data_IF_250025807262
#
_entry.id   IF_250025807262
#
_cell.length_a   1.000
_cell.length_b   1.000
_cell.length_c   1.000
_cell.angle_alpha   90.00
_cell.angle_beta   90.00
_cell.angle_gamma   90.00
#
_symmetry.space_group_name_H-M   'P 1'
#
loop_
_entity.id
_entity.type
_entity.pdbx_description
1 polymer ?
#
# COMPACT_ATOMS: atom_id res chain seq x y z
N UNK A 1 29.00 0.57 9.19
CA UNK A 1 28.05 -0.23 8.82
C UNK A 1 27.95 -1.12 10.14
N UNK A 2 28.53 -2.01 10.31
CA UNK A 2 28.52 -3.03 11.29
C UNK A 2 28.14 -2.78 12.89
N UNK A 3 28.55 -1.34 13.12
CA UNK A 3 28.03 -1.10 14.23
C UNK A 3 26.58 -0.58 14.48
N UNK A 4 26.32 0.05 13.42
CA UNK A 4 24.87 1.16 12.97
C UNK A 4 24.04 -0.40 12.99
N UNK A 5 24.73 -1.31 12.36
CA UNK A 5 23.32 -2.40 12.16
C UNK A 5 23.62 -3.22 13.46
N UNK A 6 23.92 -3.25 14.36
CA UNK A 6 23.86 -3.72 16.09
C UNK A 6 23.16 -2.66 16.56
N UNK A 7 23.11 -1.35 16.37
CA UNK A 7 22.14 -0.49 17.12
C UNK A 7 20.40 -0.71 16.73
N UNK A 8 20.47 -0.52 15.39
CA UNK A 8 19.60 -0.69 14.47
C UNK A 8 19.04 -2.21 14.93
N UNK A 9 19.47 -3.40 14.66
CA UNK A 9 19.01 -4.62 15.57
C UNK A 9 18.60 -4.83 16.82
N UNK A 10 18.62 -3.95 17.48
CA UNK A 10 18.67 -3.62 19.16
C UNK A 10 17.16 -3.23 19.29
N UNK A 11 16.59 -1.98 18.32
CA UNK A 11 15.23 -1.73 18.29
C UNK A 11 14.17 -2.88 18.02
N UNK A 12 14.05 -4.15 17.29
CA UNK A 12 13.47 -5.24 16.77
C UNK A 12 12.66 -4.87 17.91
N UNK A 13 13.04 -5.95 19.38
CA UNK A 13 11.75 -5.95 20.31
C UNK A 13 11.05 -4.77 20.85
N UNK A 14 11.66 -3.93 20.80
CA UNK A 14 10.61 -2.45 20.82
C UNK A 14 9.56 -1.96 19.74
N UNK A 15 9.88 -2.73 18.77
CA UNK A 15 9.31 -1.94 17.38
C UNK A 15 7.92 -3.30 17.11
N UNK A 16 7.67 -4.53 17.53
CA UNK A 16 7.66 -5.63 17.86
C UNK A 16 6.36 -5.02 18.88
N UNK A 17 6.54 -5.01 20.34
CA UNK A 17 5.94 -4.51 21.51
C UNK A 17 4.88 -3.11 20.53
N UNK A 18 5.43 -2.23 20.00
CA UNK A 18 4.37 -1.17 19.75
C UNK A 18 3.33 -1.73 18.45
N UNK A 19 3.60 -2.71 17.55
CA UNK A 19 2.60 -3.34 16.96
C UNK A 19 1.86 -4.17 17.43
N UNK A 20 2.41 -4.69 18.50
CA UNK A 20 1.27 -6.02 19.42
C UNK A 20 0.35 -5.17 19.89
N UNK A 21 0.66 -4.16 21.21
CA UNK A 21 0.04 -3.07 21.67
C UNK A 21 -1.22 -2.39 21.05
N UNK A 22 -0.85 -2.09 19.66
CA UNK A 22 -1.55 -1.66 18.83
C UNK A 22 -2.90 -2.89 18.35
N UNK A 23 -2.59 -3.95 17.76
CA UNK A 23 -3.49 -5.12 17.60
C UNK A 23 -4.39 -5.11 19.04
N UNK A 24 -3.42 -5.91 19.94
CA UNK A 24 -4.32 -6.19 21.41
C UNK A 24 -4.93 -5.06 22.14
N UNK A 25 -5.18 -3.74 21.61
CA UNK A 25 -6.01 -3.17 22.31
C UNK A 25 -7.29 -2.42 21.29
N UNK A 26 -7.54 -2.79 19.96
CA UNK A 26 -8.51 -2.72 19.01
C UNK A 26 -8.81 -3.82 18.23
N UNK A 27 -7.93 -5.17 17.96
CA UNK A 27 -8.79 -6.10 16.93
C UNK A 27 -8.05 -5.07 15.68
N UNK A 28 -7.23 -4.53 14.98
CA UNK A 28 -6.90 -4.34 13.93
C UNK A 28 -5.86 -3.24 14.31
N UNK A 29 -4.92 -2.97 13.26
CA UNK A 29 -3.61 -1.98 12.95
C UNK A 29 -4.34 -0.80 12.66
N UNK A 30 -4.76 0.26 13.48
CA UNK A 30 -5.09 1.92 12.67
C UNK A 30 -4.45 2.47 11.96
N UNK A 31 -4.80 3.05 11.58
CA UNK A 31 -4.62 4.45 10.67
C UNK A 31 -4.88 5.65 10.72
N UNK A 32 -4.82 6.66 10.80
CA UNK A 32 -5.16 8.05 11.48
C UNK A 32 -4.81 8.83 10.28
N UNK A 33 -6.44 10.04 9.97
CA UNK A 33 -6.55 10.85 8.97
C UNK A 33 -5.93 12.22 9.38
N UNK A 34 -5.39 13.08 8.97
CA UNK A 34 -5.43 14.34 9.10
C UNK A 34 -5.66 15.37 7.80
N UNK A 35 -6.55 16.13 8.32
CA UNK A 35 -7.54 17.06 6.65
C UNK A 35 -6.03 18.38 6.93
N UNK A 36 -5.55 18.50 5.59
CA UNK A 36 -4.64 19.49 5.31
C UNK A 36 -5.64 20.60 4.93
N UNK A 37 -6.39 21.96 5.47
CA UNK A 37 -6.62 22.52 5.52
C UNK A 37 -6.18 23.66 3.67
N UNK A 38 -5.33 23.91 3.82
CA UNK A 38 -4.11 23.74 2.67
C UNK A 38 -4.53 23.22 0.84
N UNK A 39 -5.06 22.49 1.37
CA UNK A 39 -5.24 21.21 0.19
C UNK A 39 -3.80 20.80 -0.23
N UNK A 40 -4.05 20.18 -1.90
CA UNK A 40 -3.34 19.75 -2.17
C UNK A 40 -2.33 20.67 -3.08
N UNK A 41 -1.31 21.05 -2.68
CA UNK A 41 -0.63 22.02 -3.89
C UNK A 41 -0.30 21.73 -5.66
N UNK A 42 -0.82 20.33 -5.65
CA UNK A 42 -0.77 19.52 -6.85
C UNK A 42 -2.01 20.42 -7.85
N UNK A 43 -2.97 20.48 -7.19
CA UNK A 43 -4.59 20.86 -7.48
C UNK A 43 -4.67 22.28 -7.99
N UNK A 44 -5.34 22.35 -9.14
CA UNK A 44 -4.97 24.04 -10.38
C UNK A 44 -6.73 23.97 -9.85
N UNK A 45 -6.92 25.16 -10.29
CA UNK A 45 -8.12 25.82 -10.48
C UNK A 45 -9.46 24.71 -11.81
N UNK A 46 -8.71 24.60 -12.67
CA UNK A 46 -9.33 23.35 -13.57
C UNK A 46 -9.73 22.16 -13.55
N UNK A 47 -8.54 21.84 -11.91
CA UNK A 47 -8.68 20.67 -11.56
C UNK A 47 -10.34 20.66 -10.98
N UNK A 48 -10.20 21.75 -9.85
CA UNK A 48 -11.96 22.29 -9.40
C UNK A 48 -12.95 22.11 -9.99
N UNK A 49 -12.92 22.81 -11.53
CA UNK A 49 -13.81 22.72 -12.27
C UNK A 49 -14.06 21.28 -12.84
N UNK A 50 -13.50 20.43 -13.31
CA UNK A 50 -13.67 19.14 -13.30
C UNK A 50 -14.11 18.52 -12.39
N UNK A 51 -13.52 18.49 -11.21
CA UNK A 51 -14.25 18.27 -9.79
C UNK A 51 -15.57 18.21 -9.66
N UNK A 52 -15.69 19.70 -9.93
CA UNK A 52 -17.33 19.77 -9.73
C UNK A 52 -18.46 19.19 -11.07
N UNK A 53 -17.75 19.07 -12.01
CA UNK A 53 -18.66 18.09 -13.24
C UNK A 53 -18.71 17.06 -12.95
N UNK A 54 -17.90 16.11 -12.23
CA UNK A 54 -18.10 14.67 -11.70
C UNK A 54 -19.41 14.19 -11.22
N UNK A 55 -18.90 13.00 -11.07
CA UNK A 55 -20.72 12.04 -10.52
C UNK A 55 -20.38 12.00 -8.96
N UNK A 56 -18.91 12.85 -8.43
CA UNK A 56 -18.86 12.21 -6.95
C UNK A 56 -20.22 13.17 -6.27
N UNK A 57 -20.27 12.47 -5.20
CA UNK A 57 -21.55 12.83 -4.11
C UNK A 57 -21.90 14.33 -3.82
N UNK A 58 -22.37 14.75 -4.22
CA UNK A 58 -22.96 16.51 -4.13
C UNK A 58 -22.77 16.68 -2.98
N UNK A 59 -22.46 16.35 -1.39
CA UNK A 59 -22.34 16.73 -0.51
C UNK A 59 -20.39 16.98 -0.41
N UNK A 60 -19.77 15.88 -0.80
CA UNK A 60 -18.76 16.16 -1.51
C UNK A 60 -17.72 17.13 -2.42
N UNK A 61 -18.99 17.53 -3.19
CA UNK A 61 -18.85 18.56 -3.99
C UNK A 61 -18.95 20.31 -3.06
N UNK A 62 -20.01 20.30 -2.46
CA UNK A 62 -19.92 21.38 -1.86
C UNK A 62 -18.88 21.77 -0.58
N UNK A 63 -18.55 20.71 0.19
CA UNK A 63 -17.78 20.71 0.62
C UNK A 63 -16.00 21.13 0.39
N UNK A 64 -16.13 20.89 -0.83
CA UNK A 64 -14.75 21.24 -1.82
C UNK A 64 -14.98 22.64 -1.78
N UNK A 65 -15.99 23.14 -2.45
CA UNK A 65 -16.25 24.66 -2.80
C UNK A 65 -15.78 25.55 -1.81
N UNK A 66 -16.90 25.01 -0.35
CA UNK A 66 -16.60 25.33 0.82
C UNK A 66 -15.05 25.83 1.62
N UNK A 67 -14.40 24.82 1.30
CA UNK A 67 -12.50 24.77 1.60
C UNK A 67 -11.71 25.11 0.75
N UNK A 68 -12.46 25.58 -0.68
CA UNK A 68 -11.31 25.77 -1.90
C UNK A 68 -10.59 26.91 -1.05
N UNK A 69 -11.05 28.31 -0.40
CA UNK A 69 -10.42 29.44 0.06
C UNK A 69 -9.45 29.32 0.84
N UNK A 70 -9.66 28.50 1.86
CA UNK A 70 -8.47 27.64 2.75
C UNK A 70 -6.75 27.92 2.02
N UNK A 71 -7.25 26.92 0.53
CA UNK A 71 -5.66 27.30 -0.13
C UNK A 71 -5.02 28.37 -0.25
N UNK A 72 -5.77 29.70 0.12
CA UNK A 72 -4.33 30.82 0.42
C UNK A 72 -3.24 30.38 1.49
N UNK A 73 -3.63 29.92 2.20
CA UNK A 73 -2.57 29.23 3.42
C UNK A 73 -1.24 28.73 2.46
N UNK A 74 -1.18 27.91 1.65
CA UNK A 74 -0.21 27.89 1.31
C UNK A 74 0.87 29.12 0.58
N UNK A 75 0.28 30.28 0.76
CA UNK A 75 1.09 30.94 0.21
C UNK A 75 1.82 32.16 1.64
N UNK A 76 1.02 31.77 2.72
CA UNK A 76 1.61 32.34 4.36
C UNK A 76 2.39 31.36 4.85
N UNK A 77 2.03 30.14 4.82
CA UNK A 77 2.90 29.03 6.04
C UNK A 77 3.31 27.70 5.15
N UNK A 78 4.79 27.45 5.31
CA UNK A 78 5.48 26.43 4.41
C UNK A 78 4.71 25.23 5.31
N UNK A 79 4.54 23.84 4.40
CA UNK A 79 3.99 22.37 4.74
C UNK A 79 4.78 22.23 6.45
N UNK A 80 3.94 21.61 6.89
CA UNK A 80 4.16 20.67 7.72
C UNK A 80 5.15 19.01 7.92
N UNK A 81 6.07 19.52 6.79
CA UNK A 81 6.63 17.92 6.39
C UNK A 81 7.83 17.92 6.88
N UNK A 82 8.30 16.93 7.52
CA UNK A 82 9.11 16.35 8.49
C UNK A 82 10.09 15.31 7.57
N UNK A 83 11.24 15.19 7.04
CA UNK A 83 11.64 14.49 5.54
C UNK A 83 10.90 14.96 4.17
N UNK A 84 10.19 13.94 3.39
CA UNK A 84 9.75 14.40 2.50
C UNK A 84 7.76 14.22 2.59
N UNK A 85 7.64 12.72 3.73
CA UNK A 85 6.12 12.58 3.84
C UNK A 85 5.64 13.43 5.10
N UNK A 86 4.66 13.87 5.01
CA UNK A 86 3.82 14.74 6.70
C UNK A 86 3.77 14.07 7.57
N UNK A 87 4.19 14.94 8.64
CA UNK A 87 3.99 14.22 9.74
C UNK A 87 2.65 14.50 10.00
N UNK A 88 1.74 13.31 11.04
CA UNK A 88 0.16 12.66 10.91
C UNK A 88 0.23 13.17 12.74
N UNK A 89 -1.02 14.05 13.14
CA UNK A 89 -1.32 14.69 14.52
C UNK A 89 -2.07 12.80 14.76
N UNK A 90 -1.91 12.20 16.05
CA UNK A 90 -2.12 11.14 15.88
C UNK A 90 -2.97 11.45 16.87
N UNK A 91 -3.39 12.77 17.90
CA UNK A 91 -4.20 13.41 18.80
C UNK A 91 -4.64 14.49 18.60
N UNK A 92 -5.97 14.67 19.60
CA UNK A 92 -6.66 15.95 18.94
C UNK A 92 -8.01 15.59 18.34
N UNK A 93 -8.71 16.78 18.27
CA UNK A 93 -9.96 17.19 18.37
C UNK A 93 -10.13 16.44 16.79
N UNK A 94 -9.29 17.03 16.36
CA UNK A 94 -9.68 16.76 14.46
C UNK A 94 -8.63 15.29 13.79
N UNK A 95 -8.38 14.49 14.59
CA UNK A 95 -7.90 13.31 14.17
C UNK A 95 -9.03 12.62 13.74
N UNK A 96 -9.00 11.80 12.39
CA UNK A 96 -9.75 10.52 12.46
C UNK A 96 -9.05 8.92 12.78
N UNK A 97 -9.46 8.47 13.30
CA UNK A 97 -8.59 7.02 13.37
C UNK A 97 -9.73 6.38 13.19
N UNK A 98 -9.30 4.97 12.00
CA UNK A 98 -10.10 4.04 11.32
C UNK A 98 -9.07 3.07 11.10
N UNK A 99 -9.68 1.36 10.34
CA UNK A 99 -8.90 0.24 9.96
C UNK A 99 -9.05 0.55 8.57
N UNK A 100 -8.15 -0.18 7.69
CA UNK A 100 -8.11 -0.02 6.34
C UNK A 100 -7.19 -1.98 6.09
N UNK A 101 -7.47 -2.31 5.39
CA UNK A 101 -7.10 -3.99 4.83
C UNK A 101 -5.76 -3.54 4.27
N UNK A 102 -5.59 -2.16 3.16
CA UNK A 102 -4.62 -2.26 2.82
C UNK A 102 -3.48 -2.19 3.70
N UNK A 103 -3.82 -1.50 4.96
CA UNK A 103 -2.76 -1.42 5.80
C UNK A 103 -1.99 -2.76 6.24
N UNK A 104 -3.27 -3.44 6.82
CA UNK A 104 -3.03 -4.63 7.42
C UNK A 104 -2.11 -5.84 6.74
N UNK A 105 -2.69 -5.77 5.29
CA UNK A 105 -1.30 -6.34 4.46
C UNK A 105 0.22 -6.40 4.55
N UNK A 106 0.39 -4.84 4.41
CA UNK A 106 1.53 -4.55 5.01
C UNK A 106 2.19 -5.24 6.47
N UNK A 107 1.02 -4.84 7.95
CA UNK A 107 1.27 -5.59 8.72
C UNK A 107 1.38 -7.33 8.90
N UNK A 108 0.94 -7.64 7.90
CA UNK A 108 0.52 -9.24 7.85
C UNK A 108 2.22 -9.77 7.14
N UNK A 109 2.64 -8.82 6.40
CA UNK A 109 3.83 -9.18 5.82
C UNK A 109 4.98 -8.77 6.65
N UNK A 110 4.96 -7.71 7.41
CA UNK A 110 5.45 -8.32 8.50
C UNK A 110 6.21 -8.96 9.51
N UNK A 111 4.43 -9.30 10.08
CA UNK A 111 4.18 -9.74 11.50
C UNK A 111 5.03 -11.44 10.90
N UNK A 112 4.80 -12.01 9.62
CA UNK A 112 4.68 -13.53 8.80
C UNK A 112 6.58 -13.57 9.08
N UNK A 113 7.43 -12.45 8.35
CA UNK A 113 8.83 -12.39 8.51
C UNK A 113 8.77 -12.51 10.50
N UNK A 114 8.10 -11.68 11.25
CA UNK A 114 8.71 -11.66 12.21
C UNK A 114 8.71 -12.83 12.89
N UNK A 115 7.57 -14.06 12.52
CA UNK A 115 7.33 -15.14 12.95
C UNK A 115 8.69 -16.20 12.83
N UNK A 116 8.95 -15.81 11.73
CA UNK A 116 10.59 -16.45 11.18
C UNK A 116 11.72 -16.02 11.77
N UNK A 117 11.25 -14.49 12.72
CA UNK A 117 12.80 -14.68 13.25
C UNK A 117 12.99 -15.81 14.39
N UNK A 118 14.39 -15.77 15.20
CA UNK A 118 15.03 -16.86 15.48
C UNK A 118 15.28 -16.47 17.05
N UNK A 119 15.12 -15.19 17.23
CA UNK A 119 15.12 -14.25 18.50
C UNK A 119 13.76 -14.60 19.71
N UNK A 120 12.90 -14.76 18.33
CA UNK A 120 11.18 -14.73 19.24
C UNK A 120 11.41 -15.96 20.61
N UNK A 121 10.83 -15.85 21.46
CA UNK A 121 10.60 -17.37 22.22
C UNK A 121 9.32 -17.79 21.38
N UNK A 122 9.06 -19.05 22.32
CA UNK A 122 7.64 -19.65 21.60
C UNK A 122 6.40 -19.48 22.18
N UNK A 123 6.47 -18.78 23.26
CA UNK A 123 4.90 -17.80 23.75
C UNK A 123 4.86 -16.78 22.46
N UNK A 124 5.98 -15.46 22.25
CA UNK A 124 5.83 -14.77 21.54
C UNK A 124 5.61 -15.13 20.17
N UNK A 125 5.78 -15.73 19.97
CA UNK A 125 5.80 -16.50 18.17
C UNK A 125 3.92 -16.81 18.03
N UNK A 126 3.53 -18.13 19.46
CA UNK A 126 2.88 -17.85 19.12
C UNK A 126 1.27 -16.96 19.21
N UNK A 127 1.55 -15.80 20.01
CA UNK A 127 0.83 -14.70 20.09
C UNK A 127 0.92 -13.96 18.52
N UNK A 128 2.04 -13.82 17.65
CA UNK A 128 2.32 -13.41 16.30
C UNK A 128 1.23 -14.06 15.46
N UNK A 129 1.26 -16.06 15.45
CA UNK A 129 0.75 -16.74 14.44
C UNK A 129 -0.89 -16.50 14.91
N UNK A 130 -1.35 -16.46 15.89
CA UNK A 130 -2.74 -15.97 15.99
C UNK A 130 -3.30 -14.64 15.25
N UNK A 131 -2.22 -13.71 15.70
CA UNK A 131 -2.99 -12.63 15.38
C UNK A 131 -2.78 -12.22 13.37
N UNK A 132 -1.69 -13.26 12.72
CA UNK A 132 -1.94 -13.35 11.62
C UNK A 132 -3.67 -14.17 11.00
N UNK A 133 -3.60 -15.06 11.99
CA UNK A 133 -5.01 -15.58 11.91
C UNK A 133 -5.98 -14.85 11.80
N UNK A 134 -5.91 -14.06 12.80
CA UNK A 134 -6.98 -13.17 13.41
C UNK A 134 -7.67 -11.99 11.84
N UNK A 135 -6.29 -11.96 11.45
CA UNK A 135 -6.29 -11.06 10.15
C UNK A 135 -6.89 -11.45 8.90
N UNK A 136 -6.76 -12.86 8.58
CA UNK A 136 -7.01 -13.50 7.48
C UNK A 136 -8.32 -13.78 7.68
N UNK A 137 -9.27 -14.26 8.99
CA UNK A 137 -10.78 -13.97 9.15
C UNK A 137 -11.26 -12.85 9.30
N UNK A 138 -10.35 -11.61 9.40
CA UNK A 138 -10.96 -10.45 9.71
C UNK A 138 -11.42 -10.13 8.11
N UNK A 139 -10.54 -10.09 7.25
CA UNK A 139 -10.45 -9.72 5.72
C UNK A 139 -11.67 -10.79 5.13
N UNK A 140 -11.90 -11.99 5.46
CA UNK A 140 -12.50 -13.29 5.04
C UNK A 140 -14.21 -12.93 4.90
N UNK A 141 -14.55 -11.89 6.32
CA UNK A 141 -15.73 -11.96 6.73
C UNK A 141 -15.97 -10.55 5.73
N UNK A 142 -15.43 -9.80 5.42
CA UNK A 142 -15.43 -8.42 4.91
C UNK A 142 -15.34 -8.26 3.15
N UNK A 143 -15.73 -9.74 2.77
CA UNK A 143 -15.70 -10.17 1.05
C UNK A 143 -16.93 -9.66 0.94
N UNK A 144 -17.39 -9.06 -0.13
CA UNK A 144 -18.62 -9.08 -1.25
C UNK A 144 -18.43 -9.71 -2.84
N UNK A 145 -19.58 -10.09 -3.36
CA UNK A 145 -19.20 -10.99 -4.30
C UNK A 145 -19.63 -9.09 -5.88
N UNK A 146 -18.87 -9.33 -6.56
CA UNK A 146 -18.37 -8.45 -7.82
C UNK A 146 -18.73 -9.46 -9.15
N UNK A 147 -19.47 -8.97 -9.31
CA UNK A 147 -20.01 -9.38 -11.34
C UNK A 147 -19.16 -9.21 -12.49
N UNK A 148 -18.35 -9.64 -13.26
CA UNK A 148 -17.84 -9.28 -14.14
C UNK A 148 -17.52 -10.44 -15.18
N UNK A 149 -17.99 -10.22 -16.31
CA UNK A 149 -18.25 -11.18 -17.54
C UNK A 149 -18.66 -12.02 -17.35
N UNK A 150 -19.54 -12.30 -16.36
CA UNK A 150 -20.64 -13.32 -16.55
C UNK A 150 -20.26 -14.06 -15.21
N UNK A 151 -19.21 -13.72 -14.57
CA UNK A 151 -18.18 -14.41 -13.59
C UNK A 151 -18.09 -13.78 -11.89
N UNK A 152 -18.84 -14.31 -11.12
CA UNK A 152 -18.85 -14.02 -9.82
C UNK A 152 -17.34 -14.16 -9.24
N UNK A 153 -16.82 -12.64 -8.63
CA UNK A 153 -15.25 -12.65 -7.82
C UNK A 153 -15.84 -12.24 -6.36
N UNK A 154 -14.78 -12.92 -5.62
CA UNK A 154 -14.66 -11.91 -3.82
C UNK A 154 -13.77 -10.61 -4.34
N UNK A 155 -14.27 -9.76 -3.97
CA UNK A 155 -13.53 -8.61 -3.79
C UNK A 155 -13.95 -7.59 -2.20
N UNK A 156 -12.77 -7.07 -1.77
CA UNK A 156 -13.17 -6.60 -0.26
C UNK A 156 -13.26 -4.85 -0.01
N UNK A 157 -14.21 -4.95 0.61
CA UNK A 157 -14.63 -3.75 1.36
C UNK A 157 -13.10 -2.51 1.59
N UNK A 158 -13.11 -1.42 1.22
CA UNK A 158 -12.37 -0.88 1.52
C UNK A 158 -12.55 -0.05 3.30
N UNK A 159 -13.87 -0.19 3.62
CA UNK A 159 -14.06 0.53 4.85
C UNK A 159 -15.04 -0.44 5.19
N UNK A 160 -14.98 -1.46 5.83
CA UNK A 160 -16.14 -2.02 6.45
C UNK A 160 -16.71 -1.64 7.18
N UNK A 161 -18.23 -1.32 7.39
CA UNK A 161 -18.82 -0.20 7.79
C UNK A 161 -18.91 -1.32 9.25
N UNK A 162 -19.23 -2.08 9.67
CA UNK A 162 -18.58 -3.19 10.96
C UNK A 162 -17.32 -2.90 11.78
N UNK A 163 -16.18 -3.07 10.71
CA UNK A 163 -15.34 -2.68 11.79
C UNK A 163 -14.45 -1.11 11.49
N UNK A 164 -15.73 -0.41 11.18
CA UNK A 164 -15.40 1.07 11.03
C UNK A 164 -15.16 1.31 12.63
N UNK A 165 -13.78 1.39 13.36
CA UNK A 165 -14.13 1.99 14.64
C UNK A 165 -13.71 3.60 14.54
N UNK A 166 -14.48 4.54 14.46
CA UNK A 166 -14.27 5.98 14.82
C UNK A 166 -14.67 6.43 15.96
N UNK A 167 -14.21 6.82 17.19
CA UNK A 167 -14.54 7.39 18.16
C UNK A 167 -15.62 8.41 17.62
N UNK A 168 -17.26 7.71 18.54
CA UNK A 168 -17.68 8.76 18.65
C UNK A 168 -18.07 10.40 18.95
N UNK A 169 -17.09 10.42 19.70
CA UNK A 169 -16.95 12.23 20.32
C UNK A 169 -15.88 12.63 18.95
N UNK A 170 -15.39 12.12 18.25
CA UNK A 170 -14.15 12.68 17.20
C UNK A 170 -14.69 13.51 16.70
N UNK A 171 -14.03 14.43 15.71
CA UNK A 171 -14.23 15.06 14.69
C UNK A 171 -14.59 14.10 13.45
N UNK A 172 -13.64 12.84 13.46
CA UNK A 172 -13.53 11.77 12.20
C UNK A 172 -14.91 11.13 12.13
N UNK A 173 -15.67 11.05 13.31
CA UNK A 173 -16.85 10.32 12.94
C UNK A 173 -17.92 10.96 12.03
N UNK A 174 -17.78 12.22 12.46
CA UNK A 174 -18.93 13.22 12.13
C UNK A 174 -18.35 13.57 10.71
N UNK A 175 -16.67 13.96 10.09
CA UNK A 175 -16.43 14.11 9.04
C UNK A 175 -16.69 12.57 7.84
N UNK A 176 -16.48 11.90 8.34
CA UNK A 176 -16.76 10.71 7.64
C UNK A 176 -18.27 10.16 7.14
N UNK A 177 -19.08 10.49 8.25
CA UNK A 177 -21.28 10.83 7.98
C UNK A 177 -20.96 12.20 6.82
N UNK A 178 -20.55 13.34 7.13
CA UNK A 178 -21.00 14.40 6.20
C UNK A 178 -20.28 14.28 4.87
N UNK A 179 -18.95 13.74 4.56
CA UNK A 179 -18.06 13.38 3.46
C UNK A 179 -18.96 12.48 2.64
N UNK A 180 -19.51 11.35 3.21
CA UNK A 180 -19.82 10.27 2.46
C UNK A 180 -18.71 8.95 2.08
N UNK A 181 -17.84 9.32 2.78
CA UNK A 181 -16.22 8.61 2.75
C UNK A 181 -16.96 6.93 3.96
N UNK A 182 -18.12 7.42 4.44
CA UNK A 182 -18.45 5.96 5.24
C UNK A 182 -19.05 5.17 4.13
N UNK A 183 -18.99 5.20 2.78
CA UNK A 183 -19.34 4.28 2.07
C UNK A 183 -18.50 3.97 0.27
N UNK A 184 -17.45 3.95 0.98
CA UNK A 184 -16.73 3.50 -0.25
C UNK A 184 -16.71 2.34 -1.25
N UNK A 185 -16.70 2.42 -2.54
CA UNK A 185 -17.05 0.87 -3.15
C UNK A 185 -15.68 0.46 -2.49
N UNK A 186 -15.30 -1.16 -2.65
CA UNK A 186 -14.19 -1.68 -2.79
C UNK A 186 -13.48 -1.56 -3.66
N UNK A 187 -12.29 -1.72 -3.63
CA UNK A 187 -10.90 -1.40 -4.31
C UNK A 187 -10.31 -2.29 -4.46
N UNK A 188 -9.19 -2.16 -5.85
CA UNK A 188 -8.56 -3.16 -7.09
C UNK A 188 -7.37 -3.10 -5.63
N UNK A 189 -7.15 -2.32 -4.81
CA UNK A 189 -5.59 -2.27 -4.07
C UNK A 189 -5.78 -3.18 -2.61
N UNK A 190 -6.98 -2.77 -2.00
CA UNK A 190 -7.07 -3.94 -0.61
C UNK A 190 -7.64 -5.62 -1.64
N UNK A 191 -8.32 -5.27 -2.34
CA UNK A 191 -8.52 -7.03 -2.88
C UNK A 191 -7.61 -8.05 -3.58
N UNK A 192 -6.36 -6.85 -4.35
CA UNK A 192 -5.42 -7.77 -4.82
C UNK A 192 -4.64 -7.83 -3.54
N UNK A 193 -3.72 -7.27 -2.38
CA UNK A 193 -3.24 -7.37 -2.06
C UNK A 193 -3.45 -8.47 -0.62
N UNK A 194 -4.74 -8.03 -0.63
CA UNK A 194 -5.69 -9.48 0.14
C UNK A 194 -5.26 -10.87 -0.46
N UNK A 195 -5.69 -10.52 -1.98
CA UNK A 195 -5.58 -12.55 -2.53
C UNK A 195 -3.90 -12.53 -2.51
N UNK A 196 -3.40 -12.28 -2.18
CA UNK A 196 -1.88 -12.42 -2.21
C UNK A 196 -1.53 -12.75 -0.70
N UNK A 197 -2.33 -12.08 0.61
CA UNK A 197 -2.34 -12.37 1.75
C UNK A 197 -2.85 -13.90 2.01
N UNK A 198 -4.04 -14.05 1.35
CA UNK A 198 -4.65 -15.41 1.26
C UNK A 198 -3.93 -16.62 0.67
N UNK A 199 -2.60 -16.31 -0.21
CA UNK A 199 -1.89 -17.08 -1.12
C UNK A 199 -0.96 -17.97 -0.34
N UNK A 200 -0.03 -17.20 0.35
CA UNK A 200 0.79 -17.08 1.41
C UNK A 200 0.38 -17.62 2.88
N UNK A 201 -0.69 -17.16 3.38
CA UNK A 201 -1.58 -18.13 4.53
C UNK A 201 -2.02 -19.40 4.04
N UNK A 202 -2.49 -19.49 2.58
CA UNK A 202 -2.60 -21.54 2.66
C UNK A 202 -1.45 -21.92 2.58
N UNK A 203 -0.18 -21.36 1.73
CA UNK A 203 0.50 -21.82 1.58
C UNK A 203 1.61 -22.55 3.21
N UNK A 204 1.24 -20.93 4.30
CA UNK A 204 2.00 -21.64 5.97
C UNK A 204 0.45 -22.56 6.27
N UNK A 205 -0.60 -22.67 6.02
CA UNK A 205 -1.50 -23.61 6.65
C UNK A 205 -0.78 -25.25 6.13
N UNK A 206 -0.92 -25.33 4.80
CA UNK A 206 -0.51 -25.98 3.93
C UNK A 206 0.85 -26.90 4.17
N UNK A 207 2.26 -25.92 4.92
CA UNK A 207 3.23 -26.38 5.21
C UNK A 207 3.33 -26.64 6.82
N UNK A 208 2.39 -27.25 7.35
CA UNK A 208 1.91 -27.63 8.86
C UNK A 208 2.26 -26.46 9.72
N UNK A 209 2.40 -24.93 9.28
CA UNK A 209 2.53 -23.71 9.93
C UNK A 209 1.26 -23.32 10.57
N UNK A 210 1.06 -22.71 11.57
CA UNK A 210 0.26 -22.48 12.76
C UNK A 210 0.07 -23.66 13.36
N UNK A 211 0.56 -24.55 13.83
CA UNK A 211 0.07 -26.23 14.50
C UNK A 211 -0.74 -26.31 15.51
N UNK A 212 -0.61 -25.36 16.18
CA UNK A 212 -1.32 -25.02 17.44
C UNK A 212 -2.77 -24.38 17.27
N UNK A 213 -3.27 -24.27 15.80
CA UNK A 213 -4.65 -23.80 15.56
C UNK A 213 -5.83 -24.98 15.52
N UNK A 214 -6.72 -25.11 15.96
CA UNK A 214 -7.52 -26.40 16.27
C UNK A 214 -7.83 -27.16 14.33
N UNK A 215 -7.83 -28.15 14.27
CA UNK A 215 -7.70 -29.06 13.08
C UNK A 215 -8.57 -28.30 12.51
N UNK A 216 -10.41 -28.54 12.92
CA UNK A 216 -11.56 -27.79 12.46
C UNK A 216 -11.43 -26.58 11.89
N UNK A 217 -10.91 -25.49 12.68
CA UNK A 217 -10.78 -24.36 12.03
C UNK A 217 -9.57 -24.05 10.73
N UNK A 218 -8.16 -24.84 10.61
CA UNK A 218 -7.41 -24.91 9.71
C UNK A 218 -8.18 -25.22 8.11
N UNK A 219 -8.97 -26.85 8.29
CA UNK A 219 -9.94 -27.46 7.59
C UNK A 219 -11.17 -26.01 6.84
N UNK A 220 -11.91 -25.59 7.61
CA UNK A 220 -12.56 -24.54 7.60
C UNK A 220 -11.99 -23.24 6.79
N UNK A 221 -10.52 -22.96 7.56
CA UNK A 221 -9.82 -22.07 6.56
C UNK A 221 -9.45 -22.12 4.74
N UNK A 222 -8.69 -23.67 4.88
CA UNK A 222 -8.05 -24.10 3.76
C UNK A 222 -9.49 -23.75 3.21
N UNK A 223 -10.85 -24.74 2.97
CA UNK A 223 -12.19 -24.55 2.17
C UNK A 223 -12.14 -22.99 1.76
N UNK A 224 -12.31 -21.92 2.86
CA UNK A 224 -12.62 -20.52 2.41
C UNK A 224 -11.99 -19.89 1.18
N UNK A 225 -10.56 -20.71 1.59
CA UNK A 225 -9.42 -19.86 0.67
C UNK A 225 -9.55 -20.42 -0.74
N UNK A 226 -9.91 -21.50 -0.65
CA UNK A 226 -9.70 -22.78 -1.83
C UNK A 226 -10.70 -22.08 -2.60
N UNK A 227 -11.94 -21.60 -1.90
CA UNK A 227 -12.76 -20.88 -2.97
C UNK A 227 -12.57 -19.86 -3.27
N UNK A 228 -11.72 -19.08 -3.13
CA UNK A 228 -11.58 -17.80 -3.96
C UNK A 228 -10.44 -18.05 -4.92
N UNK A 229 -9.04 -18.28 -4.01
CA UNK A 229 -7.99 -18.39 -5.18
C UNK A 229 -8.17 -18.78 -6.10
N UNK A 230 -8.22 -19.51 -7.12
CA UNK A 230 -8.19 -20.08 -8.18
C UNK A 230 -9.48 -19.84 -9.01
N UNK A 231 -9.91 -18.58 -8.67
CA UNK A 231 -10.68 -18.10 -9.99
C UNK A 231 -9.68 -17.08 -10.72
N UNK A 232 -9.75 -17.16 -11.73
CA UNK A 232 -9.05 -15.99 -12.99
C UNK A 232 -9.50 -14.81 -12.65
N UNK A 233 -8.62 -14.24 -11.53
CA UNK A 233 -9.02 -12.47 -11.35
C UNK A 233 -8.00 -11.56 -12.47
N UNK A 234 -6.88 -12.15 -13.59
CA UNK A 234 -7.04 -11.38 -14.51
C UNK A 234 -7.91 -10.86 -15.24
N UNK A 235 -9.55 -11.72 -15.28
CA UNK A 235 -10.70 -11.20 -15.78
C UNK A 235 -11.34 -10.18 -15.02
N UNK A 236 -11.25 -10.33 -13.40
CA UNK A 236 -11.66 -9.26 -13.20
C UNK A 236 -10.42 -7.74 -13.62
N UNK A 237 -9.22 -7.86 -13.47
CA UNK A 237 -8.68 -6.61 -14.31
C UNK A 237 -8.76 -6.38 -15.27
N UNK A 238 -8.75 -7.35 -16.40
CA UNK A 238 -9.38 -6.85 -17.77
C UNK A 238 -10.52 -6.37 -18.10
N UNK A 239 -11.30 -6.54 -17.35
CA UNK A 239 -12.68 -5.61 -16.96
C UNK A 239 -12.75 -4.32 -16.52
N UNK A 240 -12.06 -3.95 -15.39
CA UNK A 240 -11.70 -2.84 -15.45
C UNK A 240 -10.54 -2.15 -16.07
N UNK A 241 -9.58 -2.74 -17.20
CA UNK A 241 -8.39 -2.34 -17.62
C UNK A 241 -8.41 -1.12 -18.48
N UNK A 242 -8.46 0.09 -18.48
CA UNK A 242 -8.39 0.88 -19.91
C UNK A 242 -7.72 1.13 -21.21
N UNK A 243 -8.97 0.44 -21.92
CA UNK A 243 -9.00 0.23 -23.16
C UNK A 243 -9.09 0.57 -24.58
N UNK A 244 -8.84 1.28 -25.37
CA UNK A 244 -9.78 1.34 -26.91
C UNK A 244 -11.02 1.39 -27.06
N UNK A 245 -11.18 -0.21 -26.51
CA UNK A 245 -12.77 -0.65 -26.56
C UNK A 245 -13.05 -1.32 -25.34
N UNK A 246 -12.44 -0.34 -24.46
CA UNK A 246 -12.88 -1.46 -22.59
C UNK A 246 -14.67 -0.62 -22.20
N UNK A 247 -14.77 -1.51 -21.37
CA UNK A 247 -15.88 -0.87 -20.40
C UNK A 247 -15.74 0.24 -20.08
N UNK A 248 -14.27 -0.05 -19.03
CA UNK A 248 -13.71 1.06 -18.01
C UNK A 248 -13.23 2.75 -19.03
N UNK A 249 -14.41 3.67 -18.23
CA UNK A 249 -13.88 5.04 -19.05
C UNK A 249 -13.19 6.15 -18.47
N UNK A 250 -12.11 6.67 -18.55
CA UNK A 250 -11.33 7.50 -18.07
C UNK A 250 -11.99 8.99 -18.13
N UNK A 251 -12.59 9.09 -17.30
CA UNK A 251 -13.54 10.69 -17.53
C UNK A 251 -12.95 11.77 -16.45
N UNK A 252 -12.66 10.88 -15.31
CA UNK A 252 -11.96 12.27 -14.30
C UNK A 252 -10.19 11.88 -14.38
N UNK A 253 -9.89 13.03 -14.58
CA UNK A 253 -8.30 12.71 -14.55
C UNK A 253 -7.51 13.87 -14.04
N UNK A 254 -7.32 14.15 -12.59
CA UNK A 254 -6.67 15.15 -11.73
C UNK A 254 -4.73 14.98 -11.60
N UNK A 255 -4.64 13.49 -12.11
CA UNK A 255 -3.59 13.45 -12.32
C UNK A 255 -2.27 13.54 -12.94
N UNK A 256 -3.02 13.99 -14.25
CA UNK A 256 -2.53 14.10 -15.66
C UNK A 256 -1.54 12.66 -16.06
N UNK A 257 -2.22 11.56 -15.28
CA UNK A 257 -1.27 10.14 -15.59
C UNK A 257 -2.19 9.76 -16.74
N UNK A 258 -1.54 8.96 -17.75
CA UNK A 258 -2.03 8.40 -19.30
C UNK A 258 -2.67 7.26 -19.00
N UNK A 259 -4.17 6.99 -18.98
CA UNK A 259 -4.54 6.02 -18.02
C UNK A 259 -4.65 4.72 -19.07
N UNK A 260 -3.96 4.59 -20.41
CA UNK A 260 -4.36 3.30 -21.57
C UNK A 260 -3.40 2.40 -20.81
N UNK A 261 -4.10 1.29 -20.26
CA UNK A 261 -3.78 0.03 -19.88
C UNK A 261 -3.63 -0.37 -18.49
N UNK A 262 -3.38 1.20 -17.87
CA UNK A 262 -4.15 1.22 -16.35
C UNK A 262 -5.69 0.95 -15.89
N UNK A 263 -5.92 -0.12 -14.92
CA UNK A 263 -6.94 -0.78 -14.31
C UNK A 263 -7.67 0.62 -13.19
N UNK A 264 -9.22 0.81 -13.29
CA UNK A 264 -9.73 1.40 -12.52
C UNK A 264 -9.34 1.02 -11.09
N UNK A 265 -9.12 1.92 -10.32
CA UNK A 265 -8.87 1.27 -8.51
C UNK A 265 -10.18 1.09 -7.90
N UNK A 266 -10.99 1.66 -8.45
CA UNK A 266 -12.24 1.07 -7.49
C UNK A 266 -13.46 0.29 -8.65
N UNK A 267 -13.48 -0.64 -7.97
CA UNK A 267 -15.10 -1.90 -8.30
C UNK A 267 -16.68 -1.01 -8.08
N UNK A 268 -16.42 -0.26 -9.21
CA UNK A 268 -17.84 0.54 -9.62
C UNK A 268 -18.90 -1.06 -9.63
N UNK A 269 -20.52 -0.82 -8.56
CA UNK A 269 -21.02 -1.63 -8.22
C UNK A 269 -22.17 -1.78 -9.82
N UNK A 270 -22.35 -0.63 -10.05
CA UNK A 270 -23.44 -0.26 -10.92
C UNK A 270 -22.83 0.56 -12.23
N UNK A 271 -22.32 1.01 -13.04
CA UNK A 271 -22.13 1.97 -14.30
C UNK A 271 -20.82 1.89 -14.63
N UNK A 272 -20.26 2.24 -15.14
CA UNK A 272 -18.76 2.76 -15.45
C UNK A 272 -18.03 3.12 -14.89
N UNK A 273 -16.90 3.06 -14.59
CA UNK A 273 -15.84 3.43 -13.61
C UNK A 273 -15.64 4.98 -14.19
N UNK A 274 -15.69 5.92 -13.55
CA UNK A 274 -14.84 7.39 -14.24
C UNK A 274 -14.33 7.52 -13.39
N UNK A 275 -12.70 6.86 -12.79
CA UNK A 275 -11.73 7.35 -12.14
C UNK A 275 -10.55 7.34 -12.87
N UNK A 276 -9.15 7.66 -12.40
CA UNK A 276 -8.00 7.51 -13.04
C UNK A 276 -7.37 6.83 -12.55
N UNK A 277 -6.43 5.48 -13.47
CA UNK A 277 -5.71 4.68 -12.68
C UNK A 277 -4.66 5.50 -11.65
N UNK A 278 -4.37 4.36 -10.54
CA UNK A 278 -3.22 5.02 -9.37
C UNK A 278 -1.76 3.79 -9.90
N UNK A 279 -0.65 5.06 -9.87
CA UNK A 279 0.62 3.73 -9.95
C UNK A 279 0.83 2.42 -9.46
N UNK A 280 0.80 2.91 -7.81
CA UNK A 280 0.99 1.93 -6.51
C UNK A 280 -0.42 0.72 -6.86
N UNK A 281 -1.74 0.86 -6.70
CA UNK A 281 -2.37 0.04 -7.33
C UNK A 281 -2.02 -0.79 -8.22
N UNK A 282 -1.83 -0.14 -9.45
CA UNK A 282 -1.72 -0.95 -10.46
C UNK A 282 -0.22 -1.80 -10.52
N UNK A 283 0.78 -1.17 -9.72
CA UNK A 283 2.15 -1.82 -9.38
C UNK A 283 1.74 -3.35 -8.32
N UNK A 284 1.08 -2.80 -7.40
CA UNK A 284 0.25 -4.02 -6.57
C UNK A 284 -0.75 -5.34 -6.80
N UNK A 285 -1.61 -4.63 -8.25
CA UNK A 285 -2.20 -5.47 -8.87
C UNK A 285 -1.82 -6.38 -9.90
N UNK A 286 -0.27 -5.30 -10.50
CA UNK A 286 0.31 -6.72 -11.46
C UNK A 286 1.14 -7.72 -10.32
N UNK A 287 1.86 -7.28 -9.35
CA UNK A 287 2.29 -7.75 -7.98
C UNK A 287 1.34 -9.25 -7.94
N UNK A 288 0.57 -9.09 -7.04
CA UNK A 288 -0.81 -10.42 -6.72
C UNK A 288 -0.70 -11.03 -8.28
N UNK A 289 -1.34 -10.71 -9.24
CA UNK A 289 -1.38 -11.34 -10.39
C UNK A 289 0.43 -12.56 -10.37
N UNK A 290 1.13 -11.88 -11.11
CA UNK A 290 2.46 -12.95 -10.39
C UNK A 290 2.78 -13.33 -9.35
N UNK A 291 2.33 -13.15 -8.32
CA UNK A 291 2.41 -14.15 -7.18
C UNK A 291 1.64 -15.08 -7.70
N UNK A 292 0.03 -14.93 -7.72
CA UNK A 292 -0.70 -16.21 -8.33
C UNK A 292 -1.19 -16.75 -9.84
N UNK A 293 0.58 -16.66 -10.25
CA UNK A 293 0.66 -16.73 -12.06
C UNK A 293 0.10 -18.22 -12.17
N UNK A 294 0.32 -19.15 -11.44
CA UNK A 294 0.18 -20.63 -11.53
C UNK A 294 -1.13 -20.96 -11.44
N UNK A 295 -1.90 -20.76 -10.46
CA UNK A 295 -3.79 -20.71 -10.35
C UNK A 295 -4.70 -19.76 -11.70
N UNK A 296 -4.03 -18.87 -11.62
CA UNK A 296 -4.66 -18.07 -13.03
C UNK A 296 -4.47 -18.41 -14.13
N UNK A 297 -3.17 -19.28 -14.33
CA UNK A 297 -2.96 -19.78 -16.00
C UNK A 297 -2.39 -18.30 -16.60
N UNK A 298 -1.41 -17.38 -16.01
CA UNK A 298 -1.33 -16.15 -17.09
C UNK A 298 -0.67 -16.71 -17.71
N UNK A 299 0.55 -17.51 -18.17
CA UNK A 299 1.47 -18.22 -19.00
C UNK A 299 0.82 -18.19 -19.92
N UNK A 300 -0.53 -19.33 -20.21
CA UNK A 300 -1.55 -20.24 -20.96
C UNK A 300 -2.14 -19.41 -21.62
N UNK A 301 -2.75 -18.42 -21.19
CA UNK A 301 -3.75 -17.50 -22.03
C UNK A 301 -3.25 -16.41 -22.50
N UNK A 302 -3.23 -16.27 -23.87
CA UNK A 302 -2.90 -14.74 -24.13
C UNK A 302 -4.00 -13.75 -23.74
N UNK A 303 -4.88 -13.82 -23.49
CA UNK A 303 -5.38 -12.70 -23.05
C UNK A 303 -5.31 -11.94 -21.70
N UNK A 304 -4.92 -12.97 -20.85
CA UNK A 304 -4.53 -13.09 -19.32
C UNK A 304 -2.88 -12.28 -19.97
N UNK A 305 -2.38 -12.68 -20.73
CA UNK A 305 -0.98 -12.31 -20.76
C UNK A 305 -0.34 -10.50 -21.32
N UNK A 306 -2.05 -10.65 -22.23
CA UNK A 306 -1.60 -9.17 -22.82
C UNK A 306 -2.76 -7.73 -21.80
N UNK A 307 -3.56 -8.73 -20.89
CA UNK A 307 -3.34 -7.53 -19.30
C UNK A 307 -2.60 -7.46 -18.91
N UNK A 308 -1.89 -8.25 -18.27
CA UNK A 308 -0.34 -7.82 -17.96
C UNK A 308 0.35 -6.63 -18.52
N UNK A 309 0.23 -7.22 -19.90
CA UNK A 309 1.72 -6.31 -20.90
C UNK A 309 0.75 -5.20 -20.73
N UNK A 310 0.03 -5.04 -20.56
CA UNK A 310 -1.01 -3.27 -20.84
C UNK A 310 -0.90 -2.93 -19.22
N UNK A 311 -0.71 -3.25 -18.19
CA UNK A 311 -0.46 -3.13 -16.77
C UNK A 311 1.05 -2.30 -17.00
N UNK A 312 1.67 -3.27 -17.99
CA UNK A 312 3.58 -2.95 -17.61
C UNK A 312 4.16 -1.91 -18.97
N UNK A 313 2.73 -1.38 -19.72
CA UNK A 313 3.17 -0.30 -20.77
C UNK A 313 3.06 1.01 -20.05
N UNK A 314 1.67 0.72 -19.32
CA UNK A 314 1.07 1.80 -18.40
C UNK A 314 2.02 2.70 -17.28
N UNK A 315 2.43 1.18 -16.48
CA UNK A 315 3.44 1.82 -15.43
C UNK A 315 4.97 2.41 -16.32
N UNK A 316 5.11 1.82 -17.04
CA UNK A 316 6.39 2.63 -17.99
C UNK A 316 6.19 3.87 -19.00
N UNK A 317 5.01 4.15 -19.26
CA UNK A 317 4.74 5.75 -20.26
C UNK A 317 4.79 6.36 -18.92
N UNK A 318 3.89 5.75 -17.85
CA UNK A 318 4.04 7.25 -16.87
C UNK A 318 4.99 7.36 -16.50
N UNK A 319 6.06 6.54 -15.99
CA UNK A 319 7.22 6.75 -15.60
C UNK A 319 8.47 7.35 -16.19
N UNK A 320 8.50 6.92 -17.67
CA UNK A 320 8.93 7.57 -18.47
C UNK A 320 8.72 8.65 -18.97
N UNK A 321 7.70 9.52 -18.60
CA UNK A 321 7.09 10.76 -18.05
C UNK A 321 7.62 11.67 -17.73
N UNK A 322 8.21 11.02 -16.55
CA UNK A 322 8.93 11.84 -15.28
C UNK A 322 7.56 11.80 -14.39
N UNK A 323 6.34 11.45 -14.67
CA UNK A 323 5.09 12.12 -13.62
C UNK A 323 5.55 11.55 -12.59
N UNK A 324 6.04 10.21 -12.16
CA UNK A 324 6.03 9.12 -11.03
C UNK A 324 6.86 10.45 -9.99
N UNK A 325 7.77 10.70 -10.25
CA UNK A 325 8.80 11.50 -9.33
C UNK A 325 7.58 13.18 -8.83
N UNK A 326 6.39 13.07 -9.50
CA UNK A 326 5.68 13.96 -9.10
C UNK A 326 4.38 13.88 -8.32
N UNK A 327 4.01 14.82 -6.80
CA UNK A 327 3.14 14.37 -6.11
C UNK A 327 1.71 14.48 -6.88
N UNK A 328 1.99 14.60 -7.83
CA UNK A 328 0.79 14.66 -9.26
C UNK A 328 0.41 13.01 -9.39
N UNK A 329 1.44 12.49 -10.02
CA UNK A 329 1.30 11.29 -9.89
C UNK A 329 0.64 10.27 -9.19
N UNK A 330 0.20 10.63 -7.93
CA UNK A 330 -0.61 9.87 -7.08
C UNK A 330 -1.78 10.35 -6.96
N UNK A 331 -2.63 9.57 -7.04
CA UNK A 331 -4.16 9.48 -6.41
C UNK A 331 -3.93 9.78 -5.09
N UNK A 332 -3.63 8.44 -4.37
CA UNK A 332 -3.61 7.94 -3.38
C UNK A 332 -2.38 7.45 -2.38
N UNK A 333 -1.47 7.61 -3.01
CA UNK A 333 -0.12 7.55 -2.67
C UNK A 333 0.88 8.74 -2.74
N UNK A 334 2.05 8.01 -2.31
CA UNK A 334 3.54 8.86 -2.51
C UNK A 334 4.69 8.23 -3.36
N UNK A 335 5.24 8.46 -3.82
CA UNK A 335 6.87 8.14 -4.37
C UNK A 335 7.40 7.35 -3.70
N UNK A 336 7.47 7.32 -2.89
CA UNK A 336 8.46 6.77 -1.55
C UNK A 336 7.57 5.29 -1.52
N UNK A 337 6.45 4.95 -2.00
CA UNK A 337 5.51 3.91 -1.51
C UNK A 337 5.43 3.34 -2.97
N UNK A 338 5.20 4.15 -4.02
CA UNK A 338 5.65 3.83 -5.00
C UNK A 338 7.11 2.59 -5.22
N UNK A 339 8.17 3.77 -5.11
CA UNK A 339 9.48 2.64 -4.75
C UNK A 339 9.10 1.55 -4.13
N UNK A 340 8.99 1.24 -2.89
CA UNK A 340 8.91 0.27 -2.22
C UNK A 340 8.16 -0.75 -2.58
N UNK A 341 6.80 -0.65 -3.23
CA UNK A 341 5.68 -1.39 -3.67
C UNK A 341 6.37 -2.12 -5.07
N UNK A 342 7.37 -1.31 -6.07
CA UNK A 342 7.49 -1.45 -7.08
C UNK A 342 8.57 -2.77 -6.82
N UNK A 343 9.66 -2.40 -5.90
CA UNK A 343 11.15 -3.17 -5.06
C UNK A 343 10.11 -4.53 -5.05
N UNK A 344 9.07 -4.34 -4.29
CA UNK A 344 8.55 -5.68 -4.10
C UNK A 344 8.67 -6.75 -5.59
N UNK A 345 7.18 -5.76 -6.68
CA UNK A 345 7.44 -6.53 -7.31
C UNK A 345 8.83 -6.84 -8.23
N UNK A 346 9.76 -6.26 -8.43
CA UNK A 346 10.61 -6.81 -8.62
C UNK A 346 11.39 -7.80 -8.04
N UNK A 347 11.51 -8.41 -6.83
CA UNK A 347 11.38 -9.83 -5.93
C UNK A 347 11.04 -11.12 -6.66
N UNK A 348 9.63 -10.72 -7.24
CA UNK A 348 8.57 -11.26 -7.59
C UNK A 348 8.96 -11.83 -9.57
N UNK A 349 9.46 -10.41 -9.50
CA UNK A 349 9.88 -10.82 -11.10
C UNK A 349 10.98 -11.70 -11.25
N UNK A 350 12.30 -11.13 -10.56
CA UNK A 350 13.38 -12.03 -10.85
C UNK A 350 13.50 -13.76 -10.57
N UNK A 351 12.34 -13.57 -9.65
CA UNK A 351 11.93 -15.34 -9.25
C UNK A 351 11.28 -16.41 -9.90
N UNK A 352 10.57 -15.36 -11.43
CA UNK A 352 10.18 -16.26 -12.63
C UNK A 352 11.08 -17.08 -13.54
N UNK A 353 11.04 -18.07 -13.97
CA UNK A 353 11.65 -18.42 -15.43
C UNK A 353 11.98 -18.12 -16.39
N UNK A 354 13.00 -17.40 -16.84
CA UNK A 354 13.23 -16.61 -17.77
C UNK A 354 12.47 -16.56 -19.00
N UNK A 355 11.87 -17.68 -19.40
CA UNK A 355 11.22 -17.65 -20.55
C UNK A 355 9.33 -16.75 -20.21
N UNK A 356 8.97 -17.21 -18.83
CA UNK A 356 7.87 -16.61 -18.29
C UNK A 356 8.11 -14.93 -18.27
N UNK A 357 9.75 -14.83 -17.94
CA UNK A 357 10.27 -13.29 -18.35
C UNK A 357 10.05 -12.75 -18.85
N UNK A 358 10.44 -13.64 -20.22
CA UNK A 358 10.64 -13.15 -21.56
C UNK A 358 9.28 -12.44 -22.33
N UNK A 359 8.50 -13.22 -21.81
CA UNK A 359 6.65 -13.75 -22.40
C UNK A 359 5.97 -12.35 -21.62
N UNK A 360 6.27 -12.27 -20.58
CA UNK A 360 5.79 -10.91 -19.90
C UNK A 360 5.85 -9.60 -20.30
N UNK A 361 7.48 -9.39 -20.24
CA UNK A 361 7.82 -8.03 -20.59
C UNK A 361 9.25 -8.31 -21.90
N UNK A 362 8.66 -8.38 -23.02
CA UNK A 362 9.95 -8.75 -23.95
C UNK A 362 10.71 -7.31 -24.59
N UNK A 363 10.35 -6.77 -23.82
CA UNK A 363 10.96 -5.16 -24.13
C UNK A 363 11.46 -4.46 -22.83
N UNK A 364 11.28 -4.89 -21.92
CA UNK A 364 12.58 -5.01 -20.68
C UNK A 364 11.85 -3.46 -20.31
N UNK A 365 10.49 -2.87 -20.28
CA UNK A 365 10.14 -2.16 -19.53
C UNK A 365 10.23 -1.77 -18.02
N UNK A 366 10.20 -3.23 -17.35
CA UNK A 366 9.75 -2.96 -15.94
C UNK A 366 11.91 -2.78 -15.67
N UNK A 367 12.86 -3.31 -16.15
CA UNK A 367 14.18 -2.96 -16.22
C UNK A 367 14.30 -1.41 -16.12
N UNK A 368 13.46 -0.81 -17.34
CA UNK A 368 13.50 0.42 -17.51
C UNK A 368 13.13 1.43 -16.08
N UNK A 369 11.61 0.24 -15.33
CA UNK A 369 11.42 1.51 -13.81
C UNK A 369 12.38 1.54 -13.02
N UNK A 370 13.57 0.04 -13.11
CA UNK A 370 14.10 -0.11 -12.11
C UNK A 370 15.18 0.94 -11.95
N UNK A 371 15.61 1.36 -12.99
CA UNK A 371 16.37 2.17 -13.25
C UNK A 371 16.37 3.41 -12.78
N UNK A 372 14.82 3.84 -13.35
CA UNK A 372 14.39 5.28 -12.30
C UNK A 372 13.93 5.23 -11.00
N UNK A 373 13.33 4.39 -10.32
CA UNK A 373 13.51 4.12 -9.12
C UNK A 373 14.77 4.01 -8.15
N UNK A 374 15.85 3.44 -8.92
CA UNK A 374 17.17 3.74 -8.31
C UNK A 374 17.75 4.88 -8.33
N UNK A 375 16.99 5.80 -9.60
CA UNK A 375 17.95 7.13 -9.25
C UNK A 375 17.13 7.44 -8.55
N UNK A 376 15.83 7.71 -8.75
CA UNK A 376 14.80 8.46 -7.60
C UNK A 376 15.88 7.97 -5.75
N UNK A 377 15.94 6.77 -5.25
CA UNK A 377 16.58 6.68 -4.36
C UNK A 377 18.19 7.16 -3.93
N UNK A 378 18.73 7.43 -4.89
CA UNK A 378 19.98 8.01 -5.03
C UNK A 378 20.20 10.08 -5.22
N UNK A 379 19.05 10.14 -5.84
CA UNK A 379 19.17 11.46 -5.47
C UNK A 379 18.23 12.10 -4.72
N UNK A 380 16.96 11.87 -5.07
CA UNK A 380 15.79 12.23 -4.31
C UNK A 380 15.67 11.83 -2.97
N UNK A 381 15.63 10.99 -2.51
CA UNK A 381 15.77 10.25 -0.90
C UNK A 381 17.35 10.20 -0.41
N UNK A 382 18.58 11.03 -1.05
CA UNK A 382 19.31 11.17 -0.62
C UNK A 382 19.83 11.72 0.61
N UNK A 383 20.17 11.29 1.97
CA UNK A 383 19.91 12.02 3.32
C UNK A 383 21.17 13.24 3.14
N UNK A 384 22.28 13.76 2.33
CA UNK A 384 23.00 14.37 2.17
C UNK A 384 22.77 15.84 1.61
N UNK A 385 21.46 15.84 0.23
CA UNK A 385 20.63 16.48 0.26
C UNK A 385 19.26 17.05 0.77
N UNK A 386 19.05 16.33 1.33
CA UNK A 386 17.14 16.24 2.12
C UNK A 386 17.40 15.61 3.72
N UNK A 387 16.70 16.52 4.14
CA UNK A 387 16.20 16.23 5.78
C UNK A 387 15.05 14.97 5.43
N UNK A 388 15.20 13.34 6.10
CA UNK A 388 14.49 12.52 6.20
C UNK A 388 13.39 12.20 7.16
N UNK A 389 12.47 11.46 7.68
CA UNK A 389 12.10 10.39 8.67
C UNK A 389 12.25 9.39 8.79
N UNK A 390 11.85 8.90 9.71
CA UNK A 390 12.08 7.31 10.07
C UNK A 390 11.55 6.58 8.96
N UNK A 391 10.78 6.75 8.38
CA UNK A 391 9.41 6.30 7.70
C UNK A 391 9.89 6.09 5.89
N UNK A 392 10.73 7.42 5.92
CA UNK A 392 11.20 8.12 4.30
C UNK A 392 12.75 6.94 4.15
N UNK A 393 13.30 6.76 5.15
CA UNK A 393 14.22 5.99 5.66
C UNK A 393 14.32 4.58 5.51
N UNK A 394 13.26 4.03 6.23
CA UNK A 394 12.69 2.68 5.94
C UNK A 394 12.39 1.95 4.69
N UNK A 395 11.62 3.25 4.23
CA UNK A 395 11.19 2.70 2.44
C UNK A 395 12.41 2.78 1.73
N UNK A 396 13.37 3.92 1.77
CA UNK A 396 14.35 3.73 0.56
C UNK A 396 15.35 2.18 0.72
N UNK A 397 15.75 1.99 2.07
CA UNK A 397 16.31 1.26 2.80
C UNK A 397 15.84 -0.37 1.71
N UNK A 398 14.90 -0.31 2.48
CA UNK A 398 14.46 -1.52 1.89
C UNK A 398 14.07 -1.96 0.34
N UNK A 399 13.81 -0.46 -0.16
CA UNK A 399 13.49 -0.81 -2.07
C UNK A 399 14.98 -0.86 -2.63
N UNK A 400 15.94 -0.59 -1.97
CA UNK A 400 17.51 -0.64 -2.32
C UNK A 400 18.10 -1.69 -2.43
N UNK A 401 17.50 -2.62 -1.37
CA UNK A 401 17.97 -4.24 -1.10
C UNK A 401 17.43 -4.92 -1.87
N UNK A 402 15.89 -4.91 -1.72
CA UNK A 402 14.82 -5.24 -2.93
C UNK A 402 14.79 -5.38 -4.50
N UNK A 403 15.98 -4.06 -4.94
CA UNK A 403 15.97 -3.81 -6.03
C UNK A 403 17.29 -4.55 -6.34
N UNK A 404 18.12 -5.33 -5.53
CA UNK A 404 19.36 -5.73 -5.85
C UNK A 404 20.51 -4.74 -6.18
N UNK A 405 20.74 -3.49 -5.30
CA UNK A 405 21.13 -2.35 -5.96
C UNK A 405 22.14 -1.87 -4.55
N UNK A 406 22.72 -1.93 -3.72
CA UNK A 406 22.49 -1.04 -2.12
C UNK A 406 23.63 -0.58 -2.26
N UNK A 407 23.52 1.13 -2.12
CA UNK A 407 25.16 1.66 -2.02
C UNK A 407 25.12 1.65 -0.64
N UNK A 408 26.26 1.21 -0.05
CA UNK A 408 26.84 0.89 1.38
C UNK A 408 26.62 2.27 2.33
N UNK A 409 26.86 3.56 1.52
CA UNK A 409 27.41 4.62 2.01
C UNK A 409 25.67 5.44 2.71
N UNK A 410 24.43 5.17 1.34
CA UNK A 410 23.43 5.72 1.60
C UNK A 410 22.72 4.55 2.27
N UNK A 411 22.83 3.29 2.52
CA UNK A 411 22.53 2.30 3.37
C UNK A 411 22.38 3.05 5.19
N UNK A 412 24.33 2.86 5.27
CA UNK A 412 24.36 3.43 6.17
C UNK A 412 23.79 4.69 7.00
N UNK A 413 23.71 5.79 6.17
CA UNK A 413 22.98 7.18 6.20
C UNK A 413 21.28 6.94 6.90
N UNK A 414 20.94 5.64 5.68
CA UNK A 414 19.44 5.33 6.03
C UNK A 414 19.05 4.88 7.69
N UNK A 415 20.00 3.86 8.09
CA UNK A 415 20.17 3.36 9.17
C UNK A 415 20.27 4.20 9.93
N UNK A 416 21.19 5.37 9.98
CA UNK A 416 21.56 5.79 11.23
C UNK A 416 20.52 7.23 11.27
N UNK A 417 19.41 7.50 10.60
CA UNK A 417 18.39 8.40 10.14
C UNK A 417 17.22 7.51 11.36
N UNK A 418 17.44 5.97 10.72
CA UNK A 418 16.35 5.47 12.13
C UNK A 418 16.67 5.82 13.49
N UNK A 419 17.86 4.86 13.54
CA UNK A 419 18.61 4.74 15.13
C UNK A 419 18.47 6.09 15.98
N UNK A 420 18.73 7.68 15.36
CA UNK A 420 19.14 8.56 15.73
C UNK A 420 17.58 9.38 16.45
N UNK A 421 16.38 9.15 15.75
CA UNK A 421 15.20 9.03 15.43
C UNK A 421 14.18 8.78 16.73
N UNK A 422 15.11 7.33 16.76
CA UNK A 422 14.59 6.58 17.72
C UNK A 422 14.49 7.13 19.21
N UNK A 423 12.89 6.68 19.67
CA UNK A 423 12.96 7.79 21.25
C UNK A 423 11.94 6.66 22.22
N UNK A 424 12.70 6.82 23.08
CA UNK A 424 12.17 6.30 24.52
C UNK A 424 11.08 6.62 24.93
N UNK A 425 9.78 6.16 24.46
CA UNK A 425 8.75 6.41 24.82
C UNK A 425 7.65 5.25 24.33
N UNK A 426 6.43 5.58 24.54
CA UNK A 426 5.49 4.16 24.26
C UNK A 426 5.59 4.03 23.07
N UNK A 427 5.45 5.53 22.16
CA UNK A 427 5.86 5.19 20.03
C UNK A 427 6.85 5.78 19.78
N UNK A 428 8.18 4.68 19.43
CA UNK A 428 9.35 5.22 19.16
C UNK A 428 9.34 6.28 18.35
N UNK A 429 8.41 6.34 17.37
CA UNK A 429 8.29 7.05 15.71
C UNK A 429 7.03 8.03 16.10
N UNK A 430 6.97 9.26 15.18
CA UNK A 430 5.74 9.97 14.92
C UNK A 430 5.10 9.14 13.88
N UNK A 431 4.29 9.44 13.64
CA UNK A 431 2.91 9.24 12.42
C UNK A 431 3.35 9.72 11.06
N UNK A 432 3.55 9.40 10.02
CA UNK A 432 4.17 9.34 9.16
C UNK A 432 3.03 9.27 8.03
N UNK A 433 3.15 10.36 7.03
CA UNK A 433 2.31 9.95 5.43
C UNK A 433 2.93 9.08 4.70
N UNK A 434 1.82 7.44 4.83
CA UNK A 434 2.06 6.46 3.55
C UNK A 434 1.03 6.81 2.50
N UNK A 435 0.09 7.18 2.78
CA UNK A 435 -0.90 7.21 1.57
C UNK A 435 -1.71 9.01 2.04
N UNK A 436 -2.41 9.04 0.68
CA UNK A 436 -3.03 10.83 0.49
C UNK A 436 -4.47 10.64 0.17
N UNK A 437 -5.03 11.32 0.49
CA UNK A 437 -6.61 11.30 -0.64
C UNK A 437 -6.62 12.30 -1.07
N UNK A 438 -6.61 12.39 -1.84
CA UNK A 438 -7.09 13.49 -3.01
C UNK A 438 -8.48 13.38 -3.38
N UNK A 439 -8.96 15.18 -2.85
CA UNK A 439 -10.13 15.43 -2.77
C UNK A 439 -11.27 15.26 -1.55
N UNK A 440 -11.47 16.77 -1.66
CA UNK A 440 -10.94 18.16 -1.66
C UNK A 440 -10.07 18.41 -0.44
N UNK A 441 -9.91 18.23 0.27
CA UNK A 441 -9.22 18.00 1.78
C UNK A 441 -8.05 17.02 0.99
N UNK A 442 -7.26 17.58 1.34
CA UNK A 442 -5.56 16.78 1.14
C UNK A 442 -5.62 16.16 2.53
N UNK A 443 -5.52 14.60 2.30
CA UNK A 443 -6.06 14.05 3.57
C UNK A 443 -5.05 13.42 3.62
N UNK A 444 -3.61 13.35 4.84
CA UNK A 444 -2.94 12.58 4.91
C UNK A 444 -3.02 11.59 5.88
N UNK A 445 -2.38 10.77 5.54
CA UNK A 445 -2.48 9.08 6.33
C UNK A 445 -1.70 8.39 6.79
N UNK A 446 -1.55 7.80 8.47
CA UNK A 446 -0.42 6.72 8.12
C UNK A 446 -0.65 6.69 10.03
N UNK A 447 0.12 6.01 10.67
CA UNK A 447 0.50 5.90 12.28
C UNK A 447 1.59 5.40 12.94
N UNK A 448 1.76 5.44 14.09
CA UNK A 448 3.35 4.95 14.41
C UNK A 448 3.19 3.77 14.61
N UNK A 449 2.74 2.54 14.48
CA UNK A 449 2.50 1.40 14.11
C UNK A 449 2.86 1.22 12.88
N UNK A 450 2.87 1.49 11.84
CA UNK A 450 2.69 1.79 10.58
C UNK A 450 4.17 2.07 9.86
N UNK A 451 4.48 3.32 10.98
CA UNK A 451 6.19 3.81 11.02
C UNK A 451 6.80 2.51 11.42
N UNK A 452 6.31 2.06 12.72
CA UNK A 452 7.54 0.64 13.04
C UNK A 452 7.38 -0.32 12.65
N UNK A 453 6.66 -0.52 12.39
CA UNK A 453 6.54 -1.93 11.11
C UNK A 453 7.25 -1.65 9.70
N UNK A 454 7.33 -0.83 9.20
CA UNK A 454 7.61 -0.68 8.13
C UNK A 454 9.58 -0.40 8.11
N UNK A 455 9.98 0.26 9.52
CA UNK A 455 11.29 -0.01 10.33
C UNK A 455 11.68 -1.65 10.69
N UNK A 456 11.08 -2.26 11.02
CA UNK A 456 11.12 -3.22 11.23
C UNK A 456 11.37 -4.08 9.90
N UNK A 457 10.52 -4.08 9.45
CA UNK A 457 10.82 -4.55 7.94
C UNK A 457 12.61 -4.12 6.88
N UNK A 458 12.36 -2.70 7.03
CA UNK A 458 14.09 -2.28 6.81
C UNK A 458 15.05 -3.23 7.34
N UNK A 459 14.88 -3.04 8.76
CA UNK A 459 16.45 -3.71 9.65
C UNK A 459 16.24 -5.49 9.65
N UNK A 460 15.30 -5.89 9.72
CA UNK A 460 15.12 -7.32 9.08
C UNK A 460 15.80 -7.65 7.55
N UNK A 461 15.44 -6.57 6.45
CA UNK A 461 15.99 -6.76 5.27
C UNK A 461 17.43 -7.00 4.86
N UNK A 462 17.84 -5.68 5.87
CA UNK A 462 19.15 -5.68 5.79
C UNK A 462 20.13 -6.64 6.92
N UNK A 463 19.74 -6.96 8.15
CA UNK A 463 20.30 -8.02 8.04
C UNK A 463 20.03 -9.47 7.31
N UNK A 464 19.18 -9.73 6.35
CA UNK A 464 19.02 -10.58 6.01
C UNK A 464 19.86 -10.45 4.80
N UNK A 465 19.80 -9.12 4.23
CA UNK A 465 20.79 -9.03 3.01
C UNK A 465 22.72 -8.97 3.55
N UNK A 466 22.87 -8.34 4.44
CA UNK A 466 23.93 -8.87 4.87
C UNK A 466 24.66 -10.23 5.38
N UNK A 467 23.98 -10.64 5.85
CA UNK A 467 24.28 -12.71 6.10
C UNK A 467 24.20 -13.11 4.84
N UNK A 468 23.71 -12.56 3.53
CA UNK A 468 23.78 -13.24 2.06
C UNK A 468 25.22 -12.77 1.05
N UNK A 469 25.76 -11.55 1.77
CA UNK A 469 26.89 -10.90 1.23
C UNK A 469 28.18 -11.57 1.72
N UNK A 470 27.91 -11.72 3.67
CA UNK A 470 29.21 -12.10 4.38
C UNK A 470 29.45 -13.13 4.09
#
# INVERSE_FOLDING_TARGET
>A
MNESLQRAIALKPRLRQVIYNEWISFGFFPCYASVQLRGDPTLNLSDLGNFLLSRSDPLVRLSTLLLWPFRLLQFVSKPNRDGVSFHIPTSGKRVIRFHTFFTDFYFYSTIRRMVQDQSLSQEEREKWEQILSEMVELALKNQIVYEAEGEAFRVFQFFPKSELHCDALSAGALFLRLSGLAQIDSDADDTFVLLEMFSDFLELLQADGLSNMPEEWRQSMVTSLSAILPLPYWKLVKYNQFRPNGEAIPRLNYTSIEPLGGMSTWFVRKGKSEDTPDLVVNVNVLRSMLVNRAPWGLFKSAEALETLQGIIAFLHHNVASGLFRTDRGYSFYIAEFFCAMFARLWQVLISLDPMERQQLDPEEKLAYIRTEVLSYLAQDLNPTFRTLNPLDAALALTSSIQLEQVDEVLASQWVEIICDRFKDQLYPYCAYEIFKGKIPTHMVYGSEATTAALVYDAIDELEAYLSRVA
#
